data_IF_749998135733
#
_entry.id   IF_749998135733
#
_cell.length_a   1.000
_cell.length_b   1.000
_cell.length_c   1.000
_cell.angle_alpha   90.00
_cell.angle_beta   90.00
_cell.angle_gamma   90.00
#
_symmetry.space_group_name_H-M   'P 1'
#
loop_
_entity.id
_entity.type
_entity.pdbx_description
1 polymer ?
#
# COMPACT_ATOMS: atom_id res chain seq x y z
N UNK A 1 -29.12 30.63 -20.00
CA UNK A 1 -28.03 29.98 -20.71
C UNK A 1 -27.02 29.61 -19.70
N UNK A 2 -27.28 30.36 -18.38
CA UNK A 2 -25.96 30.25 -17.51
C UNK A 2 -26.45 29.01 -16.72
N UNK A 3 -27.78 28.44 -16.09
CA UNK A 3 -28.35 27.68 -15.39
C UNK A 3 -28.27 26.29 -15.96
N UNK A 4 -27.98 26.13 -17.49
CA UNK A 4 -27.88 25.13 -18.28
C UNK A 4 -26.34 24.66 -18.18
N UNK A 5 -25.56 25.51 -18.31
CA UNK A 5 -23.82 25.70 -18.60
C UNK A 5 -23.30 25.02 -16.43
N UNK A 6 -24.09 25.41 -15.49
CA UNK A 6 -24.21 24.72 -13.84
C UNK A 6 -24.38 23.10 -14.02
N UNK A 7 -25.04 22.92 -14.50
CA UNK A 7 -26.53 21.76 -14.65
C UNK A 7 -25.44 20.96 -15.27
N UNK A 8 -24.92 21.17 -16.42
CA UNK A 8 -23.69 20.17 -17.38
C UNK A 8 -22.04 20.16 -16.29
N UNK A 9 -21.71 21.23 -15.96
CA UNK A 9 -21.05 20.92 -14.86
C UNK A 9 -21.44 20.26 -14.04
N UNK A 10 -22.25 20.17 -13.12
CA UNK A 10 -22.39 19.38 -12.24
C UNK A 10 -22.61 17.76 -12.48
N UNK A 11 -22.66 17.20 -13.59
CA UNK A 11 -22.63 16.57 -14.11
C UNK A 11 -21.17 15.38 -14.34
N UNK A 12 -20.58 16.58 -14.87
CA UNK A 12 -18.87 15.34 -15.32
C UNK A 12 -17.78 15.82 -14.49
N UNK A 13 -18.13 16.24 -12.92
CA UNK A 13 -16.89 16.11 -12.08
C UNK A 13 -16.88 14.86 -11.23
N UNK A 14 -17.50 13.96 -11.14
CA UNK A 14 -18.18 12.83 -10.11
C UNK A 14 -17.25 11.81 -9.98
N UNK A 15 -15.73 11.54 -10.38
CA UNK A 15 -15.21 10.57 -9.89
C UNK A 15 -13.24 10.80 -9.75
N UNK A 16 -13.16 10.95 -8.30
CA UNK A 16 -11.70 10.93 -8.13
C UNK A 16 -11.39 10.73 -6.62
N UNK A 17 -11.43 9.64 -5.68
CA UNK A 17 -10.54 9.19 -4.85
C UNK A 17 -9.16 8.97 -5.67
N UNK A 18 -8.14 8.87 -4.71
CA UNK A 18 -6.79 8.19 -5.09
C UNK A 18 -6.63 7.11 -4.42
N UNK A 19 -7.80 6.03 -5.62
CA UNK A 19 -7.57 4.65 -4.83
C UNK A 19 -6.50 3.85 -5.19
N UNK A 20 -5.75 4.40 -5.55
CA UNK A 20 -4.41 3.16 -6.04
C UNK A 20 -3.23 3.18 -4.89
N UNK A 21 -3.30 3.78 -3.74
CA UNK A 21 -2.10 3.56 -3.18
C UNK A 21 -1.94 1.90 -2.17
N UNK A 22 -3.40 1.72 -2.36
CA UNK A 22 -3.23 0.52 -1.05
C UNK A 22 -2.93 -0.97 -2.27
N UNK A 23 -3.43 -1.11 -3.87
CA UNK A 23 -3.26 -1.76 -4.05
C UNK A 23 -1.68 -2.09 -4.84
N UNK A 24 -0.47 -0.98 -4.72
CA UNK A 24 0.32 -1.00 -5.18
C UNK A 24 1.52 -1.01 -4.00
N UNK A 25 1.66 -1.64 -3.37
CA UNK A 25 2.38 -2.40 -2.57
C UNK A 25 3.88 -2.98 -3.31
N UNK A 26 5.03 -3.20 -2.60
CA UNK A 26 6.03 -3.70 -3.08
C UNK A 26 6.85 -4.26 -1.76
N UNK A 27 6.30 -5.62 -1.35
CA UNK A 27 6.87 -5.35 0.45
C UNK A 27 7.64 -6.53 0.30
N UNK A 28 8.65 -6.68 -0.59
CA UNK A 28 9.64 -7.81 -0.05
C UNK A 28 10.33 -8.71 0.91
N UNK A 29 10.08 -9.69 1.31
CA UNK A 29 9.89 -10.67 2.35
C UNK A 29 9.15 -11.09 3.80
N UNK A 30 7.63 -10.10 3.13
CA UNK A 30 7.03 -9.77 4.09
C UNK A 30 6.37 -10.93 5.00
N UNK A 31 6.67 -12.23 4.47
CA UNK A 31 6.10 -14.03 5.29
C UNK A 31 7.78 -14.50 5.83
N UNK A 32 8.66 -13.73 6.03
CA UNK A 32 9.99 -14.25 6.58
C UNK A 32 9.86 -14.01 8.42
N UNK A 33 9.91 -14.96 8.34
CA UNK A 33 9.64 -14.99 9.89
C UNK A 33 10.54 -14.45 11.73
N UNK A 34 10.37 -13.88 12.49
CA UNK A 34 11.01 -13.92 13.39
C UNK A 34 11.10 -14.41 14.45
N UNK A 35 11.76 -14.29 15.85
CA UNK A 35 11.50 -15.30 16.82
C UNK A 35 10.46 -14.76 17.62
N UNK A 36 9.35 -15.38 18.30
CA UNK A 36 8.85 -15.08 19.07
C UNK A 36 9.19 -13.95 19.73
N UNK A 37 8.00 -13.45 20.51
CA UNK A 37 8.46 -11.61 21.21
C UNK A 37 9.01 -10.78 20.57
N UNK A 38 9.51 -10.86 19.08
CA UNK A 38 10.29 -9.75 18.46
C UNK A 38 9.43 -8.60 18.48
N UNK A 39 10.25 -6.98 18.49
CA UNK A 39 9.22 -6.12 18.28
C UNK A 39 10.11 -5.21 17.68
N UNK A 40 9.40 -4.36 17.24
CA UNK A 40 9.77 -3.08 16.03
C UNK A 40 9.31 -2.34 15.99
N UNK A 41 10.03 -1.03 15.68
CA UNK A 41 9.67 0.22 15.54
C UNK A 41 10.15 0.67 13.68
N UNK A 42 9.82 1.27 13.43
CA UNK A 42 10.24 1.78 11.52
C UNK A 42 9.74 2.90 11.73
N UNK A 43 10.68 3.95 11.36
CA UNK A 43 10.21 5.44 10.77
C UNK A 43 10.49 5.11 8.98
N UNK A 44 9.52 5.00 8.45
CA UNK A 44 9.66 5.31 7.12
C UNK A 44 9.35 7.09 6.34
N UNK A 45 10.10 7.32 5.70
CA UNK A 45 9.50 8.23 4.86
C UNK A 45 9.77 8.26 3.49
N UNK A 46 8.80 8.39 2.56
CA UNK A 46 8.80 8.13 1.39
C UNK A 46 7.96 9.40 0.51
N UNK A 47 8.87 10.04 -0.83
CA UNK A 47 8.96 10.97 -1.55
C UNK A 47 8.00 10.24 -2.89
N UNK A 48 6.85 10.88 -3.21
CA UNK A 48 6.44 10.47 -4.50
C UNK A 48 6.27 11.88 -5.57
N UNK A 49 6.31 11.66 -6.85
CA UNK A 49 6.38 12.77 -7.71
C UNK A 49 6.23 11.58 -9.50
N UNK A 50 5.50 12.18 -9.70
CA UNK A 50 4.63 11.93 -10.91
C UNK A 50 3.52 12.30 -11.42
N UNK A 51 2.80 11.60 -12.82
CA UNK A 51 1.15 11.14 -12.91
C UNK A 51 0.31 10.53 -12.25
N UNK A 52 -1.49 11.54 -12.55
CA UNK A 52 -2.11 11.12 -12.18
C UNK A 52 -2.72 10.72 -13.36
N UNK A 53 -2.70 9.04 -13.78
CA UNK A 53 -3.75 8.72 -14.65
C UNK A 53 -5.20 8.50 -14.47
N UNK A 54 -6.40 9.25 -14.72
CA UNK A 54 -7.63 9.10 -14.56
C UNK A 54 -8.57 8.37 -15.89
N UNK A 55 -7.70 8.21 -17.07
CA UNK A 55 -8.61 7.64 -17.72
C UNK A 55 -9.59 7.59 -18.51
N UNK A 56 -9.55 9.37 -18.62
CA UNK A 56 -10.82 9.91 -19.15
C UNK A 56 -12.38 9.82 -18.08
N UNK A 57 -11.92 8.74 -16.93
CA UNK A 57 -13.08 8.86 -15.55
C UNK A 57 -13.43 10.49 -15.31
N UNK A 58 -12.84 11.58 -15.43
CA UNK A 58 -12.41 13.04 -15.07
C UNK A 58 -11.93 13.83 -15.82
N UNK A 59 -12.50 14.88 -16.41
CA UNK A 59 -12.25 15.72 -17.31
C UNK A 59 -10.89 16.34 -16.60
N UNK A 60 -9.92 15.90 -16.02
CA UNK A 60 -8.69 16.81 -15.80
C UNK A 60 -7.70 15.92 -16.75
N UNK A 61 -7.06 16.98 -17.10
CA UNK A 61 -5.78 16.45 -18.20
C UNK A 61 -4.60 17.17 -17.69
N UNK A 62 -3.40 16.06 -17.33
CA UNK A 62 -1.97 16.48 -17.42
C UNK A 62 -1.64 16.71 -15.57
N UNK A 63 -2.66 15.45 -14.61
CA UNK A 63 -2.35 15.96 -13.74
C UNK A 63 -1.18 15.33 -13.07
N UNK A 64 -0.87 15.70 -12.10
CA UNK A 64 0.46 15.30 -11.32
C UNK A 64 0.02 15.57 -9.84
N UNK A 65 1.61 15.13 -9.21
CA UNK A 65 1.20 15.02 -7.79
C UNK A 65 2.72 14.57 -7.17
N UNK A 66 3.16 15.85 -6.35
CA UNK A 66 4.17 15.37 -5.53
C UNK A 66 4.30 15.45 -3.93
N UNK A 67 4.40 14.41 -3.72
CA UNK A 67 4.22 14.49 -1.75
C UNK A 67 5.41 13.63 -0.99
N UNK A 68 5.05 13.95 0.37
CA UNK A 68 5.90 13.10 0.86
C UNK A 68 5.07 12.55 1.87
N UNK A 69 5.43 11.03 2.51
CA UNK A 69 4.42 10.74 3.83
C UNK A 69 5.55 9.82 4.56
N UNK A 70 5.74 10.56 5.81
CA UNK A 70 6.63 10.01 6.71
C UNK A 70 5.40 8.71 7.39
N UNK A 71 5.74 7.82 7.94
CA UNK A 71 5.12 6.72 8.54
C UNK A 71 5.59 5.69 9.61
N UNK A 72 4.84 5.93 10.48
CA UNK A 72 5.61 5.32 11.83
C UNK A 72 4.45 3.57 11.80
N UNK A 73 5.72 2.61 12.00
CA UNK A 73 4.92 1.39 11.89
C UNK A 73 5.64 0.70 13.23
N UNK A 74 4.62 0.48 13.76
CA UNK A 74 4.91 -1.02 15.04
C UNK A 74 4.65 -2.38 14.54
N UNK A 75 5.09 -3.45 15.07
CA UNK A 75 5.57 -5.01 14.76
C UNK A 75 6.07 -5.55 15.97
N UNK A 76 5.19 -6.64 16.01
CA UNK A 76 5.11 -8.20 16.95
C UNK A 76 5.04 -8.78 16.38
N UNK A 77 5.91 -9.85 17.06
CA UNK A 77 5.70 -11.95 16.48
C UNK A 77 5.34 -12.48 18.06
N UNK A 78 4.65 -13.37 17.24
CA UNK A 78 3.66 -14.11 18.54
C UNK A 78 3.71 -15.46 18.07
N UNK A 79 3.60 -16.70 18.67
CA UNK A 79 3.01 -17.80 18.74
C UNK A 79 1.73 -17.76 18.34
N UNK A 80 1.23 -18.56 17.56
CA UNK A 80 -0.24 -18.70 16.68
C UNK A 80 -0.42 -20.45 16.35
N UNK A 81 -0.86 -20.64 17.69
CA UNK A 81 -0.91 -22.51 17.74
C UNK A 81 0.24 -23.31 17.20
N UNK A 82 1.41 -22.90 17.65
CA UNK A 82 2.95 -23.30 17.39
C UNK A 82 3.62 -22.95 15.83
N UNK A 83 3.04 -21.84 15.10
CA UNK A 83 3.18 -21.41 14.06
C UNK A 83 3.60 -19.97 14.37
N UNK A 84 4.50 -18.81 13.70
CA UNK A 84 5.03 -17.96 13.70
C UNK A 84 4.00 -17.18 13.16
N UNK A 85 3.44 -16.14 14.04
CA UNK A 85 2.49 -15.05 13.58
C UNK A 85 3.01 -13.91 13.68
N UNK A 86 2.81 -12.63 12.79
CA UNK A 86 3.21 -11.45 13.59
C UNK A 86 1.62 -10.12 13.49
N UNK A 87 1.41 -9.05 13.70
CA UNK A 87 0.75 -8.20 13.66
C UNK A 87 1.97 -7.02 13.38
N UNK A 88 1.33 -6.07 12.45
CA UNK A 88 1.84 -4.79 12.40
C UNK A 88 0.92 -3.51 12.03
N UNK A 89 1.65 -2.86 12.37
CA UNK A 89 0.24 -1.05 12.96
C UNK A 89 1.15 -0.32 12.56
N UNK A 90 0.18 0.68 11.33
CA UNK A 90 0.96 1.56 10.56
C UNK A 90 -0.25 3.04 10.23
N UNK A 91 0.75 4.01 10.99
CA UNK A 91 -0.01 5.09 11.02
C UNK A 91 0.80 6.26 9.91
N UNK A 92 0.28 6.58 8.90
CA UNK A 92 1.27 7.27 7.78
C UNK A 92 0.44 8.83 7.87
N UNK A 93 1.55 9.97 7.82
CA UNK A 93 1.02 11.21 7.42
C UNK A 93 1.33 11.45 6.15
N UNK A 94 0.81 12.37 5.49
CA UNK A 94 1.25 13.08 4.42
C UNK A 94 1.18 14.21 3.48
N UNK A 95 1.89 14.68 2.91
CA UNK A 95 2.14 16.50 2.30
C UNK A 95 2.02 16.42 1.05
N UNK A 96 1.69 17.19 0.36
CA UNK A 96 1.95 17.04 -1.13
C UNK A 96 0.93 18.26 -1.86
N UNK A 97 1.49 18.42 -3.11
CA UNK A 97 1.00 19.57 -4.01
C UNK A 97 0.49 18.37 -5.35
N UNK A 98 -0.85 18.96 -5.58
CA UNK A 98 -1.04 18.29 -7.11
C UNK A 98 -1.64 19.43 -8.19
N UNK A 99 -1.30 18.98 -9.40
CA UNK A 99 -1.34 19.98 -10.11
C UNK A 99 -2.04 18.91 -11.26
N UNK A 100 -2.95 20.20 -12.36
CA UNK A 100 -3.49 19.92 -13.24
C UNK A 100 -4.04 20.24 -13.86
N UNK A 101 -4.83 20.35 -15.30
CA UNK A 101 -5.99 21.08 -16.02
C UNK A 101 -7.08 20.48 -15.70
N UNK A 102 -7.68 21.62 -15.36
CA UNK A 102 -9.59 21.13 -15.35
C UNK A 102 -10.64 21.85 -16.02
N UNK A 103 -10.97 21.83 -17.14
CA UNK A 103 -11.52 22.16 -17.98
C UNK A 103 -11.24 23.15 -18.55
N UNK A 104 -9.53 23.22 -19.01
CA UNK A 104 -8.92 23.80 -19.71
C UNK A 104 -8.21 25.05 -19.08
N UNK A 105 -8.74 25.09 -17.44
CA UNK A 105 -8.04 25.94 -16.61
C UNK A 105 -6.75 25.08 -15.62
N UNK A 106 -5.63 25.62 -15.56
CA UNK A 106 -4.63 25.42 -14.77
C UNK A 106 -5.52 25.52 -13.60
N UNK A 107 -4.95 24.57 -12.47
CA UNK A 107 -5.32 24.21 -10.78
C UNK A 107 -4.17 23.25 -10.15
N UNK A 108 -3.42 24.28 -9.15
CA UNK A 108 -2.88 23.59 -7.86
C UNK A 108 -3.32 23.70 -6.67
N UNK A 109 -3.11 22.73 -6.31
CA UNK A 109 -3.52 22.79 -4.70
C UNK A 109 -2.47 21.48 -3.62
N UNK A 110 -2.70 22.23 -2.73
CA UNK A 110 -1.90 21.93 -1.63
C UNK A 110 -2.92 20.89 -0.49
N UNK A 111 -2.40 19.88 -0.10
CA UNK A 111 -2.85 18.86 1.07
C UNK A 111 -1.58 18.35 1.76
N UNK A 112 -2.95 18.07 3.03
CA UNK A 112 -1.84 17.34 4.34
C UNK A 112 -2.66 16.81 5.31
N UNK A 113 -2.04 15.74 5.76
CA UNK A 113 -3.66 15.03 7.00
C UNK A 113 -2.91 13.43 7.14
N UNK A 114 -3.62 13.25 8.17
CA UNK A 114 -3.13 11.91 8.35
C UNK A 114 -3.91 10.65 6.93
N UNK A 115 -3.11 9.78 6.50
CA UNK A 115 -3.72 8.77 5.91
C UNK A 115 -4.44 7.52 7.16
N UNK A 116 -5.31 6.78 6.05
CA UNK A 116 -5.57 5.56 6.83
C UNK A 116 -4.81 4.86 7.69
N UNK A 117 -5.15 4.58 8.81
CA UNK A 117 -4.15 3.79 9.23
C UNK A 117 -4.65 2.38 8.95
N UNK A 118 -3.20 1.29 8.82
CA UNK A 118 -2.85 0.14 8.33
C UNK A 118 -2.98 -1.13 9.39
N UNK A 119 -3.72 -2.60 9.46
CA UNK A 119 -3.06 -3.34 10.37
C UNK A 119 -2.99 -4.24 9.19
N UNK A 120 -2.04 -5.32 9.52
CA UNK A 120 -1.82 -6.49 8.95
C UNK A 120 -1.08 -7.70 9.86
N UNK A 121 -2.44 -8.60 9.80
CA UNK A 121 -2.05 -9.63 10.74
C UNK A 121 -1.77 -10.68 9.78
N UNK A 122 -0.56 -11.40 10.09
CA UNK A 122 -0.30 -12.37 9.23
C UNK A 122 0.56 -14.02 10.14
N UNK A 123 -0.29 -14.93 9.45
CA UNK A 123 0.49 -16.76 10.03
C UNK A 123 0.85 -17.13 9.03
N UNK A 124 1.89 -18.14 9.69
CA UNK A 124 3.03 -18.79 8.52
C UNK A 124 2.42 -20.37 8.32
N UNK A 125 1.46 -21.02 7.72
CA UNK A 125 0.74 -22.20 7.90
C UNK A 125 2.01 -23.59 7.63
N UNK A 126 2.84 -23.06 6.74
CA UNK A 126 4.14 -24.40 6.71
C UNK A 126 5.67 -23.67 6.56
N UNK A 127 6.02 -24.15 7.12
CA UNK A 127 7.75 -23.50 7.50
C UNK A 127 8.11 -22.84 7.97
N UNK A 128 7.11 -22.12 8.51
CA UNK A 128 7.69 -20.91 9.85
C UNK A 128 7.15 -21.23 11.29
N UNK A 129 7.77 -22.07 12.10
CA UNK A 129 7.50 -22.72 13.64
C UNK A 129 7.47 -21.19 14.12
N UNK A 130 6.92 -20.88 15.62
CA UNK A 130 6.50 -20.23 16.51
C UNK A 130 8.11 -20.78 17.11
N UNK A 131 9.07 -19.84 17.52
CA UNK A 131 10.51 -20.36 18.01
C UNK A 131 10.93 -18.89 18.87
N UNK A 132 11.53 -19.69 19.87
CA UNK A 132 12.53 -18.86 20.84
C UNK A 132 13.61 -18.27 19.72
N UNK A 133 14.15 -17.50 20.22
CA UNK A 133 15.59 -17.03 20.11
C UNK A 133 16.43 -18.31 19.80
N UNK A 134 16.95 -18.74 20.50
CA UNK A 134 17.69 -19.87 21.11
C UNK A 134 17.49 -20.62 19.86
N UNK A 135 15.91 -21.15 19.30
CA UNK A 135 16.10 -22.14 18.31
C UNK A 135 15.82 -21.80 16.76
N UNK A 136 15.98 -20.34 16.54
CA UNK A 136 15.46 -19.53 15.82
C UNK A 136 17.30 -19.21 14.96
N UNK A 137 17.94 -19.01 16.03
CA UNK A 137 18.93 -18.72 15.69
C UNK A 137 19.97 -20.38 14.76
N UNK A 138 19.60 -21.27 14.85
CA UNK A 138 19.33 -22.56 14.48
C UNK A 138 18.71 -23.26 13.29
N UNK A 139 17.75 -22.26 13.00
CA UNK A 139 16.25 -22.75 11.83
C UNK A 139 17.24 -21.91 10.75
N UNK A 140 17.55 -22.68 9.70
CA UNK A 140 17.29 -22.44 8.39
C UNK A 140 16.14 -22.16 7.50
N UNK A 141 15.68 -20.98 6.72
CA UNK A 141 14.57 -21.16 6.05
C UNK A 141 15.10 -22.06 4.66
N UNK A 142 13.38 -22.32 4.21
CA UNK A 142 13.66 -23.29 3.35
C UNK A 142 12.38 -22.81 2.64
N UNK A 143 10.93 -23.46 2.38
CA UNK A 143 9.57 -23.40 1.88
C UNK A 143 8.80 -22.78 3.13
N UNK A 144 8.22 -21.13 2.80
CA UNK A 144 7.50 -20.67 3.82
C UNK A 144 6.13 -20.27 3.13
N UNK A 145 5.02 -21.05 3.57
CA UNK A 145 3.61 -20.58 3.15
C UNK A 145 3.10 -20.00 3.83
N UNK A 146 2.92 -18.80 3.99
CA UNK A 146 1.54 -18.19 5.17
C UNK A 146 0.15 -17.21 4.18
N UNK A 147 -0.58 -16.92 5.33
CA UNK A 147 -1.71 -15.77 4.87
C UNK A 147 -1.27 -14.66 5.49
N UNK A 148 -1.99 -14.04 5.35
CA UNK A 148 -2.36 -12.74 6.01
C UNK A 148 -4.23 -12.08 5.23
N UNK A 149 -4.52 -10.84 7.15
CA UNK A 149 -5.18 -10.12 6.43
C UNK A 149 -4.82 -8.47 6.59
N UNK A 150 -4.79 -8.04 5.97
CA UNK A 150 -4.40 -6.63 5.81
C UNK A 150 -5.89 -5.48 5.76
N UNK A 151 -5.84 -4.73 6.88
CA UNK A 151 -7.18 -4.22 7.12
C UNK A 151 -6.70 -2.66 7.04
N UNK A 152 -7.39 -1.37 6.27
CA UNK A 152 -7.40 -0.07 6.15
C UNK A 152 -8.45 0.07 7.04
N UNK A 153 -8.06 0.83 7.93
CA UNK A 153 -9.34 1.61 8.61
C UNK A 153 -9.41 2.96 8.05
N UNK A 154 -10.93 3.38 8.39
CA UNK A 154 -10.68 5.20 7.95
C UNK A 154 -10.83 6.21 8.56
N UNK A 155 -9.67 6.06 9.41
CA UNK A 155 -8.72 6.86 9.92
C UNK A 155 -8.29 8.22 10.10
N UNK A 156 -8.11 8.41 9.02
CA UNK A 156 -7.70 9.06 7.55
C UNK A 156 -8.64 10.62 7.39
N UNK A 157 -7.61 12.13 7.05
CA UNK A 157 -8.29 12.72 6.85
C UNK A 157 -8.96 13.23 5.81
N UNK A 158 -10.62 12.87 5.88
CA UNK A 158 -11.76 13.24 4.28
C UNK A 158 -12.58 14.39 4.99
N UNK A 159 -12.54 14.91 3.84
CA UNK A 159 -13.72 16.04 3.06
C UNK A 159 -14.64 15.86 2.05
N UNK A 160 -15.78 15.22 2.49
CA UNK A 160 -16.56 14.97 0.98
C UNK A 160 -16.61 16.40 0.18
N UNK A 161 -16.33 17.50 0.62
CA UNK A 161 -16.43 18.70 -0.61
C UNK A 161 -15.02 19.06 -1.03
N UNK A 162 -14.09 17.61 -1.10
CA UNK A 162 -12.97 18.24 -1.97
C UNK A 162 -12.65 16.91 -2.55
N UNK A 163 -12.09 17.04 -3.75
CA UNK A 163 -11.99 15.70 -4.66
C UNK A 163 -10.60 14.76 -4.41
N UNK A 164 -9.60 15.52 -3.44
CA UNK A 164 -8.52 14.71 -3.03
C UNK A 164 -8.62 14.81 -1.82
N UNK A 165 -8.59 13.51 -1.17
CA UNK A 165 -8.50 13.50 0.16
C UNK A 165 -7.39 12.11 0.91
N UNK A 166 -6.66 12.30 1.62
CA UNK A 166 -6.10 11.59 2.64
C UNK A 166 -6.29 10.15 3.01
N UNK A 167 -7.03 10.32 3.57
CA UNK A 167 -8.48 9.18 3.64
C UNK A 167 -9.67 8.94 2.65
N UNK A 168 -9.88 7.24 2.95
CA UNK A 168 -11.10 6.95 1.51
C UNK A 168 -12.19 7.00 2.37
N UNK A 169 -12.37 7.23 3.71
CA UNK A 169 -13.72 7.24 4.29
C UNK A 169 -14.44 5.85 4.28
N UNK A 170 -13.80 4.79 4.21
CA UNK A 170 -14.39 3.59 3.99
C UNK A 170 -13.29 2.12 4.33
N UNK A 171 -13.66 1.04 4.72
CA UNK A 171 -12.81 0.24 5.43
C UNK A 171 -12.37 -0.36 4.40
N UNK A 172 -11.09 -0.73 4.09
CA UNK A 172 -10.50 -2.08 3.16
C UNK A 172 -10.24 -3.60 3.58
N UNK A 173 -9.93 -4.28 3.15
CA UNK A 173 -9.67 -5.42 3.47
C UNK A 173 -8.70 -6.61 2.24
N UNK A 174 -7.10 -6.92 2.52
CA UNK A 174 -6.57 -7.68 1.70
C UNK A 174 -6.19 -8.64 2.19
N UNK A 175 -7.04 -9.99 2.14
CA UNK A 175 -6.41 -11.28 2.64
C UNK A 175 -5.40 -11.77 1.25
N UNK A 176 -4.67 -12.00 1.94
CA UNK A 176 -3.62 -12.87 0.89
C UNK A 176 -2.54 -14.15 1.29
N UNK A 177 -2.34 -14.70 0.31
CA UNK A 177 -1.34 -15.76 0.47
C UNK A 177 -0.24 -15.25 -0.11
N UNK A 178 0.85 -15.95 0.89
CA UNK A 178 2.22 -15.60 0.35
C UNK A 178 3.09 -16.82 0.55
N UNK A 179 3.70 -16.84 -0.64
CA UNK A 179 4.81 -18.28 -0.93
C UNK A 179 6.24 -17.70 -0.62
N UNK A 180 6.82 -18.12 -0.04
CA UNK A 180 8.58 -18.20 -0.19
C UNK A 180 9.33 -18.86 -0.33
N UNK A 181 10.34 -19.04 -1.20
CA UNK A 181 10.96 -20.14 -0.98
C UNK A 181 12.68 -19.92 -1.12
N UNK A 182 13.83 -20.26 -0.63
CA UNK A 182 15.00 -19.85 0.00
C UNK A 182 15.72 -21.09 -1.07
N UNK A 183 16.78 -20.63 -1.73
CA UNK A 183 17.80 -21.63 -2.11
C UNK A 183 19.18 -20.52 -1.91
N UNK A 184 19.94 -21.45 -1.06
CA UNK A 184 21.30 -20.29 -0.82
C UNK A 184 21.09 -19.30 -0.34
N UNK A 185 21.93 -18.29 -1.36
CA UNK A 185 21.44 -16.31 -0.76
C UNK A 185 20.26 -16.24 -1.36
N UNK A 186 19.80 -16.81 -2.55
CA UNK A 186 18.50 -16.28 -3.50
C UNK A 186 17.11 -16.39 -2.65
N UNK A 187 16.12 -15.49 -2.60
CA UNK A 187 14.97 -15.78 -1.80
C UNK A 187 13.68 -15.31 -3.25
N UNK A 188 12.90 -16.29 -3.34
CA UNK A 188 11.61 -15.87 -4.35
C UNK A 188 10.42 -15.94 -3.17
N UNK A 189 9.76 -14.44 -3.15
CA UNK A 189 8.66 -14.86 -2.87
C UNK A 189 7.47 -14.44 -3.63
N UNK A 190 6.32 -15.22 -3.68
CA UNK A 190 5.35 -14.60 -4.37
C UNK A 190 3.46 -14.39 -3.66
N UNK A 191 3.39 -13.85 -4.10
CA UNK A 191 1.95 -12.99 -3.17
C UNK A 191 1.00 -12.90 -3.93
N UNK A 192 -0.16 -13.06 -3.22
CA UNK A 192 -1.52 -13.08 -4.32
C UNK A 192 -2.86 -12.76 -3.63
N UNK A 193 -3.54 -11.63 -3.67
CA UNK A 193 -4.11 -11.10 -2.73
C UNK A 193 -5.56 -10.70 -3.56
N UNK A 194 -6.55 -10.19 -2.70
CA UNK A 194 -7.89 -9.75 -3.30
C UNK A 194 -8.10 -8.11 -2.73
N UNK A 195 -8.31 -7.37 -3.00
CA UNK A 195 -8.89 -6.10 -1.84
C UNK A 195 -10.46 -6.09 -2.31
N UNK A 196 -11.17 -5.95 -1.01
CA UNK A 196 -12.47 -5.74 -0.79
C UNK A 196 -12.43 -4.23 -0.16
N UNK A 197 -13.94 -3.61 -0.31
CA UNK A 197 -13.80 -2.41 0.07
C UNK A 197 -15.41 -2.07 0.63
N UNK A 198 -15.37 -1.82 1.43
CA UNK A 198 -16.72 -1.01 2.02
C UNK A 198 -17.40 0.33 1.22
N UNK A 199 -18.49 0.94 1.37
CA UNK A 199 -18.99 1.89 0.46
C UNK A 199 -18.34 3.02 1.50
N UNK A 200 -17.93 3.92 0.46
CA UNK A 200 -17.72 5.14 1.00
C UNK A 200 -19.19 6.08 0.61
N UNK A 201 -19.93 6.46 1.97
CA UNK A 201 -20.83 6.93 2.24
C UNK A 201 -21.22 8.21 1.77
N UNK A 202 -20.25 9.17 1.64
CA UNK A 202 -20.31 10.56 1.43
C UNK A 202 -18.84 10.73 0.19
N UNK A 203 -18.84 10.10 -0.89
CA UNK A 203 -17.65 10.30 -1.64
C UNK A 203 -17.87 11.58 -3.01
N UNK A 204 -16.98 12.67 -2.62
CA UNK A 204 -17.48 13.62 -3.99
C UNK A 204 -18.04 13.85 -4.80
N UNK A 205 -19.12 13.94 -5.21
CA UNK A 205 -19.96 14.44 -5.70
C UNK A 205 -20.84 15.84 -5.95
N UNK A 206 -20.45 16.86 -6.60
CA UNK A 206 -21.17 18.35 -6.74
C UNK A 206 -22.27 18.09 -7.36
N UNK A 207 -23.65 18.66 -6.65
CA UNK A 207 -23.52 19.43 -5.59
C UNK A 207 -23.22 19.01 -3.97
N UNK A 208 -23.98 17.58 -4.09
CA UNK A 208 -23.48 16.91 -3.39
C UNK A 208 -23.09 15.61 -2.81
N UNK A 209 -22.44 15.13 -1.89
CA UNK A 209 -21.84 13.78 -2.05
C UNK A 209 -22.96 12.36 -2.01
N UNK A 210 -22.05 11.43 -2.68
CA UNK A 210 -22.91 10.31 -3.13
C UNK A 210 -22.08 9.20 -2.66
N UNK A 211 -23.21 7.96 -2.39
CA UNK A 211 -21.86 6.65 -1.86
C UNK A 211 -21.35 6.08 -3.43
N UNK A 212 -20.22 5.71 -2.57
CA UNK A 212 -19.48 5.13 -3.99
C UNK A 212 -18.64 3.55 -3.15
N UNK A 213 -19.23 2.75 -4.24
CA UNK A 213 -18.86 1.69 -4.31
C UNK A 213 -17.69 0.88 -5.16
N UNK A 214 -16.52 0.23 -4.51
CA UNK A 214 -15.93 -0.28 -5.77
C UNK A 214 -15.80 -1.89 -5.79
N UNK A 215 -15.68 -2.60 -7.18
CA UNK A 215 -15.57 -3.84 -7.21
C UNK A 215 -13.65 -4.48 -6.83
N UNK A 216 -14.11 -5.60 -6.33
CA UNK A 216 -13.00 -5.98 -5.58
C UNK A 216 -11.46 -5.44 -6.99
N UNK A 217 -10.30 -5.86 -6.38
CA UNK A 217 -8.89 -5.78 -6.63
C UNK A 217 -8.13 -6.88 -6.68
N UNK A 218 -7.97 -7.27 -7.23
CA UNK A 218 -6.93 -8.61 -7.71
C UNK A 218 -5.14 -7.85 -7.48
N UNK A 219 -4.75 -8.52 -6.75
CA UNK A 219 -2.96 -8.21 -6.27
C UNK A 219 -2.22 -9.12 -6.77
N UNK A 220 -1.14 -9.17 -7.72
CA UNK A 220 -0.16 -10.11 -7.63
C UNK A 220 1.84 -9.32 -7.12
N UNK A 221 2.25 -9.63 -6.13
CA UNK A 221 3.80 -9.32 -5.85
C UNK A 221 4.66 -10.71 -6.22
N UNK A 222 5.41 -10.24 -7.13
CA UNK A 222 6.92 -11.10 -6.94
C UNK A 222 7.78 -10.50 -6.69
N UNK A 223 8.99 -10.82 -6.16
CA UNK A 223 10.09 -10.27 -5.54
C UNK A 223 11.50 -11.35 -5.68
N UNK A 224 12.55 -11.27 -6.28
CA UNK A 224 13.44 -12.01 -5.94
C UNK A 224 15.28 -11.15 -5.10
N UNK A 225 15.08 -12.18 -4.18
CA UNK A 225 16.34 -10.93 -3.37
C UNK A 225 17.63 -12.13 -3.55
N UNK A 226 18.78 -11.46 -3.11
CA UNK A 226 19.97 -12.17 -2.26
C UNK A 226 20.34 -11.22 -1.20
N UNK A 227 20.41 -12.46 -0.76
CA UNK A 227 21.43 -12.27 0.66
C UNK A 227 22.79 -11.87 0.46
N UNK A 228 23.45 -10.85 0.83
CA UNK A 228 25.09 -10.48 0.50
C UNK A 228 25.74 -11.00 1.58
N UNK A 229 25.07 -10.75 2.65
CA UNK A 229 25.23 -11.18 4.56
C UNK A 229 24.14 -11.76 5.33
N UNK A 230 24.17 -11.71 5.91
CA UNK A 230 22.90 -11.73 7.22
C UNK A 230 22.38 -10.23 7.51
N UNK A 231 21.43 -10.16 6.63
CA UNK A 231 20.28 -8.73 7.25
C UNK A 231 20.76 -7.77 6.18
N UNK A 232 22.18 -8.05 5.39
CA UNK A 232 22.32 -7.39 4.16
C UNK A 232 22.11 -7.91 2.83
N UNK A 233 21.11 -7.56 2.55
CA UNK A 233 20.20 -8.03 0.91
C UNK A 233 19.81 -7.14 -0.04
N UNK A 234 19.49 -7.37 -0.81
CA UNK A 234 18.94 -6.33 -2.14
C UNK A 234 17.88 -7.44 -3.07
N UNK A 235 16.32 -6.84 -3.41
CA UNK A 235 15.37 -7.66 -3.97
C UNK A 235 15.53 -6.50 -5.60
N UNK A 236 15.19 -7.32 -6.74
CA UNK A 236 13.94 -6.73 -7.73
C UNK A 236 12.53 -7.36 -7.22
N UNK A 237 11.53 -6.36 -7.72
CA UNK A 237 10.38 -6.26 -6.92
C UNK A 237 9.28 -5.88 -8.04
N UNK A 238 8.19 -6.71 -8.24
CA UNK A 238 7.09 -6.50 -9.11
C UNK A 238 5.79 -6.88 -8.85
N UNK A 239 4.84 -5.77 -8.99
CA UNK A 239 3.64 -5.54 -8.75
C UNK A 239 2.51 -5.60 -9.96
N UNK A 240 1.61 -6.29 -9.81
CA UNK A 240 0.55 -6.61 -10.74
C UNK A 240 -0.85 -6.72 -10.56
N UNK A 241 -1.55 -5.02 -10.63
CA UNK A 241 -3.31 -5.54 -9.82
C UNK A 241 -4.34 -5.12 -10.71
N UNK A 242 -5.43 -5.83 -10.60
CA UNK A 242 -6.54 -5.49 -11.96
C UNK A 242 -8.28 -5.90 -11.08
N UNK A 243 -9.05 -4.91 -11.36
CA UNK A 243 -10.36 -4.84 -11.14
C UNK A 243 -10.64 -3.28 -11.08
N UNK A 244 -11.15 -3.47 -9.68
CA UNK A 244 -11.77 -2.10 -9.04
C UNK A 244 -12.42 -1.39 -9.96
N UNK A 245 -13.52 -1.46 -10.63
CA UNK A 245 -14.71 -0.94 -11.29
C UNK A 245 -15.01 -0.19 -10.12
N UNK A 246 -15.50 1.33 -10.30
CA UNK A 246 -15.95 1.90 -8.94
C UNK A 246 -17.23 2.25 -9.70
N UNK A 247 -18.48 2.54 -8.79
CA UNK A 247 -20.04 2.63 -8.97
C UNK A 247 -20.79 4.23 -8.15
N UNK A 248 -21.01 4.69 -8.87
CA UNK A 248 -21.36 5.93 -8.02
C UNK A 248 -22.85 5.96 -7.69
N UNK A 249 -23.58 5.94 -6.84
CA UNK A 249 -25.00 5.73 -6.65
C UNK A 249 -25.72 4.72 -7.37
N UNK A 250 -24.91 3.45 -7.80
CA UNK A 250 -25.42 2.62 -8.43
C UNK A 250 -24.67 2.22 -10.15
N UNK A 251 -24.50 3.24 -10.28
CA UNK A 251 -24.22 3.72 -12.07
C UNK A 251 -22.44 3.44 -11.63
N UNK A 252 -21.77 2.36 -12.79
CA UNK A 252 -20.83 2.25 -12.51
C UNK A 252 -20.39 2.94 -13.60
N UNK A 253 -19.04 3.17 -13.18
CA UNK A 253 -17.65 4.17 -14.49
C UNK A 253 -16.41 2.54 -15.12
N UNK A 254 -16.64 2.17 -16.31
CA UNK A 254 -15.93 1.00 -16.53
C UNK A 254 -14.92 1.64 -16.51
N UNK A 255 -14.34 3.43 -16.98
CA UNK A 255 -13.40 3.79 -17.11
C UNK A 255 -12.34 3.70 -16.26
N UNK A 256 -13.14 3.58 -14.61
CA UNK A 256 -12.27 3.52 -13.40
C UNK A 256 -11.46 1.98 -12.99
N UNK A 257 -11.61 1.17 -14.20
CA UNK A 257 -10.90 -0.04 -13.93
C UNK A 257 -9.11 0.06 -14.06
N UNK A 258 -8.76 -0.34 -13.24
CA UNK A 258 -7.53 -0.68 -13.07
C UNK A 258 -6.88 -1.82 -13.89
N UNK A 259 -5.69 -1.69 -14.80
CA UNK A 259 -5.12 -2.98 -15.12
C UNK A 259 -4.20 -2.16 -15.04
N UNK A 260 -2.52 -2.69 -14.00
CA UNK A 260 -1.68 -1.72 -13.62
C UNK A 260 -0.30 -3.03 -13.36
N UNK A 261 0.79 -2.15 -13.08
CA UNK A 261 1.79 -2.60 -13.14
C UNK A 261 2.99 -1.61 -12.64
N UNK A 262 3.93 -1.90 -11.85
CA UNK A 262 5.18 -1.36 -10.98
C UNK A 262 6.14 -2.61 -10.72
N UNK A 263 7.26 -1.55 -11.01
CA UNK A 263 8.51 -2.44 -10.70
C UNK A 263 9.14 -1.86 -9.73
N UNK A 264 10.38 -2.22 -8.95
CA UNK A 264 10.80 -1.75 -7.83
C UNK A 264 12.16 -2.63 -7.83
N UNK A 265 13.56 -1.72 -6.72
CA UNK A 265 14.63 -2.29 -6.31
C UNK A 265 14.24 -1.50 -4.85
N UNK A 266 14.91 -2.69 -3.80
CA UNK A 266 14.79 -2.65 -2.65
C UNK A 266 16.23 -3.44 -1.80
N UNK A 267 17.18 -2.86 -1.04
CA UNK A 267 17.98 -2.70 -0.71
C UNK A 267 17.65 -2.35 1.01
N UNK A 268 18.65 -3.76 2.07
CA UNK A 268 18.35 -3.13 3.32
C UNK A 268 19.92 -3.30 3.97
N UNK A 269 20.08 -2.78 5.03
CA UNK A 269 21.72 -3.03 5.62
C UNK A 269 21.46 -2.79 6.79
N UNK A 270 22.20 -3.97 7.87
CA UNK A 270 22.77 -3.82 9.64
C UNK A 270 23.38 -2.18 9.49
N UNK A 271 22.42 -1.44 10.36
CA UNK A 271 23.37 -0.39 10.99
C UNK A 271 23.98 -1.06 12.24
N UNK A 272 23.31 -1.65 12.81
CA UNK A 272 23.78 -2.29 14.24
C UNK A 272 23.03 -3.40 14.74
N UNK A 273 23.17 -4.13 15.62
CA UNK A 273 22.76 -5.36 16.13
C UNK A 273 21.01 -5.69 15.99
N UNK A 274 20.56 -4.03 16.78
CA UNK A 274 19.30 -3.56 16.64
C UNK A 274 18.78 -3.27 15.30
N UNK A 275 19.70 -2.30 14.54
CA UNK A 275 18.78 -1.52 13.78
C UNK A 275 19.45 -1.83 12.57
N UNK A 276 18.11 -1.39 11.36
CA UNK A 276 18.70 -1.86 9.59
C UNK A 276 18.00 -0.21 9.64
N UNK A 277 18.40 -0.31 8.37
CA UNK A 277 18.10 0.85 6.81
C UNK A 277 17.83 0.17 5.99
N UNK A 278 16.45 0.19 5.23
CA UNK A 278 15.93 -0.23 4.16
C UNK A 278 15.74 1.05 2.93
N UNK A 279 16.28 1.10 1.75
CA UNK A 279 15.69 2.02 0.78
C UNK A 279 15.56 1.30 0.23
N UNK A 280 14.29 1.93 -0.78
CA UNK A 280 13.27 1.33 -1.77
C UNK A 280 13.32 2.08 -2.80
N UNK A 281 13.01 1.94 -4.35
CA UNK A 281 12.83 2.88 -5.43
C UNK A 281 12.00 1.77 -6.10
N UNK A 282 10.60 2.45 -6.69
CA UNK A 282 10.04 1.81 -7.52
C UNK A 282 9.35 3.31 -8.56
N UNK A 283 8.70 2.45 -9.63
CA UNK A 283 8.16 3.12 -10.88
C UNK A 283 7.05 2.37 -11.19
N UNK A 284 6.05 2.94 -11.93
CA UNK A 284 4.64 2.91 -12.70
C UNK A 284 5.90 2.15 -14.03
N UNK A 285 5.23 1.10 -14.53
CA UNK A 285 5.95 0.80 -15.83
C UNK A 285 4.32 0.33 -17.34
N UNK A 286 3.39 -0.11 -16.57
CA UNK A 286 2.10 0.81 -16.72
C UNK A 286 0.52 0.26 -15.96
N UNK A 287 0.12 1.87 -15.87
CA UNK A 287 -0.58 2.53 -14.94
C UNK A 287 -2.03 3.11 -16.14
N UNK A 288 -2.96 2.12 -16.08
CA UNK A 288 -4.13 2.57 -16.83
C UNK A 288 -5.02 3.46 -16.11
N UNK A 289 -5.59 3.05 -14.63
CA UNK A 289 -5.53 4.53 -13.91
C UNK A 289 -5.19 4.68 -12.26
N UNK A 290 -4.97 5.63 -11.76
CA UNK A 290 -4.61 6.30 -10.79
C UNK A 290 -3.08 6.55 -10.45
N UNK A 291 -2.56 6.65 -9.77
CA UNK A 291 -1.23 7.28 -9.77
C UNK A 291 0.13 6.12 -10.14
N UNK A 292 0.20 7.52 -11.20
CA UNK A 292 1.97 6.72 -12.13
C UNK A 292 3.35 7.71 -12.00
N UNK A 293 3.29 7.23 -10.28
CA UNK A 293 4.44 7.79 -9.46
C UNK A 293 5.84 7.26 -9.64
N UNK A 294 6.69 7.72 -9.77
CA UNK A 294 8.28 6.97 -9.09
C UNK A 294 8.38 7.49 -7.60
N UNK A 295 8.54 5.99 -6.46
CA UNK A 295 9.13 6.44 -5.02
C UNK A 295 10.26 6.02 -4.66
N UNK A 296 10.89 7.32 -3.85
CA UNK A 296 11.76 7.18 -2.88
C UNK A 296 11.44 6.70 -1.54
N UNK A 297 11.44 5.46 -0.80
CA UNK A 297 11.67 5.31 0.86
C UNK A 297 12.78 5.23 1.17
N UNK A 298 13.02 5.49 1.86
CA UNK A 298 14.01 5.10 3.64
C UNK A 298 13.63 5.03 4.26
N UNK A 299 13.88 3.54 5.25
CA UNK A 299 13.07 3.37 6.37
C UNK A 299 14.15 2.76 7.33
N UNK A 300 14.19 3.34 8.49
CA UNK A 300 15.02 3.01 9.68
C UNK A 300 13.99 2.10 10.56
N UNK A 301 14.66 1.15 10.83
CA UNK A 301 14.28 -0.02 12.29
C UNK A 301 14.77 0.09 13.33
N UNK A 302 13.98 -0.16 14.69
CA UNK A 302 15.09 -0.20 15.52
C UNK A 302 14.06 -1.69 16.14
N UNK A 303 15.02 -2.78 16.29
CA UNK A 303 14.05 -4.07 16.72
C UNK A 303 14.88 -4.34 18.36
N UNK A 304 14.15 -4.70 19.11
CA UNK A 304 14.51 -5.58 20.30
C UNK A 304 13.41 -6.85 20.81
N UNK A 305 14.11 -7.79 21.60
CA UNK A 305 13.51 -9.12 22.27
C UNK A 305 12.10 -8.92 22.98
N UNK A 306 11.08 -8.77 23.58
CA UNK A 306 10.20 -8.55 24.67
C UNK A 306 10.42 -9.87 25.42
N UNK A 307 9.86 -9.31 27.31
CA UNK A 307 10.52 -10.37 28.22
C UNK A 307 9.90 -11.52 27.58
N UNK A 308 10.13 -12.59 27.43
CA UNK A 308 8.98 -14.09 27.83
C UNK A 308 8.14 -13.85 29.17
N UNK A 309 6.81 -13.78 29.13
CA UNK A 309 6.01 -14.17 30.57
C UNK A 309 6.10 -14.98 31.02
#
# INVERSE_FOLDING_TARGET
MRTIFELVLSATIAFCSLPGLFAQDLSPRAYVITPIHSNAITLTYSFYDGGLSFNGAVPITNATGTYSVPIFTYYHSFNFFGRSANINASLPYAVGTFQGAALGKERQLYRSGLLDSTFRLAVNLKGGPAMAPKDFVKWKQKTLLGVSLKVVAPTGQYDPTKLINWGINRWAFKPEFGYSERWGHWVLDGYAGVWFYTTNPQYYSPPNPKPQTEKPIGSFEGHLSYDVKPRFWFSLDGNFWFGGVTSLSGIANPATRQTSSRIGVTGAVPVSKRQSLKVSYNTGTYIRFGGDYQSLSVAWQYSWLGRPK
#
